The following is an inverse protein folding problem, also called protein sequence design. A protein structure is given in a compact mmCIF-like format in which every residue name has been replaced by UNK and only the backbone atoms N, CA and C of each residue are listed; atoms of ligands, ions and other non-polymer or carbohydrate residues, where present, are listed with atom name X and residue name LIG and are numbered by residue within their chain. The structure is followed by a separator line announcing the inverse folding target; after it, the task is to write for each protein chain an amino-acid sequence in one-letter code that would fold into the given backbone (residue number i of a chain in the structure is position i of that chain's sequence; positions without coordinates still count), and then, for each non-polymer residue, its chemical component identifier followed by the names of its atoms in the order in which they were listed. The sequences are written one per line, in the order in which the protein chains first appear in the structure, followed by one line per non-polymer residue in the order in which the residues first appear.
data_IF_753353380423
#
_entry.id   IF_753353380423
#
_cell.length_a   1.000
_cell.length_b   1.000
_cell.length_c   1.000
_cell.angle_alpha   90.00
_cell.angle_beta   90.00
_cell.angle_gamma   90.00
#
_symmetry.space_group_name_H-M   'P 1'
#
loop_
_entity.id
_entity.type
_entity.pdbx_description
1 polymer ?
#
# COMPACT_ATOMS: atom_id res chain seq x y z
N UNK A 1 15.05 -4.51 -3.17
CA UNK A 1 14.40 -3.46 -3.89
C UNK A 1 13.01 -3.80 -4.35
N UNK A 2 12.48 -2.74 -3.69
CA UNK A 2 11.05 -2.23 -3.87
C UNK A 2 10.38 -1.01 -4.15
N UNK A 3 9.96 -1.25 -5.44
CA UNK A 3 9.76 -0.21 -6.87
C UNK A 3 7.91 0.58 -6.50
N UNK A 4 7.70 1.45 -5.95
CA UNK A 4 6.29 1.59 -5.86
C UNK A 4 5.58 2.42 -6.99
N UNK A 5 4.80 2.42 -7.69
CA UNK A 5 4.31 3.52 -8.76
C UNK A 5 2.87 3.30 -8.47
N UNK A 6 2.49 4.70 -8.68
CA UNK A 6 1.23 5.24 -7.65
C UNK A 6 0.24 4.91 -8.74
N UNK A 7 0.12 5.04 -9.72
CA UNK A 7 -0.69 4.63 -10.85
C UNK A 7 -1.67 3.18 -10.85
N UNK A 8 -1.08 2.33 -10.17
CA UNK A 8 -1.40 0.83 -10.18
C UNK A 8 -2.16 0.55 -9.19
N UNK A 9 -2.02 1.36 -8.05
CA UNK A 9 -2.15 1.22 -6.69
C UNK A 9 -3.49 0.60 -6.05
N UNK A 10 -4.64 1.22 -7.01
CA UNK A 10 -6.10 0.22 -6.71
C UNK A 10 -6.53 -1.07 -7.93
N UNK A 11 -5.09 -1.25 -8.78
CA UNK A 11 -5.15 -2.31 -9.51
C UNK A 11 -4.95 -3.52 -8.57
N UNK A 12 -3.17 -3.50 -7.81
CA UNK A 12 -2.36 -3.66 -7.33
C UNK A 12 -3.38 -4.13 -5.92
N UNK A 13 -4.08 -3.49 -5.20
CA UNK A 13 -4.56 -4.24 -4.20
C UNK A 13 -6.03 -4.73 -4.77
N UNK A 14 -6.42 -4.92 -5.62
CA UNK A 14 -7.06 -5.50 -6.43
C UNK A 14 -7.01 -6.51 -6.99
N UNK A 15 -5.98 -7.14 -7.19
CA UNK A 15 -5.27 -8.22 -7.67
C UNK A 15 -4.53 -9.05 -6.58
N UNK A 16 -4.65 -10.10 -6.53
CA UNK A 16 -3.94 -11.33 -5.36
C UNK A 16 -2.50 -11.31 -5.97
N UNK A 17 -1.98 -11.31 -6.77
CA UNK A 17 -1.27 -11.65 -7.13
C UNK A 17 0.07 -10.46 -7.17
N UNK A 18 -0.50 -9.42 -6.99
CA UNK A 18 0.18 -8.29 -6.88
C UNK A 18 0.43 -7.49 -5.33
N UNK A 19 -1.05 -8.02 -4.50
CA UNK A 19 -1.19 -7.25 -3.74
C UNK A 19 -0.28 -7.33 -1.98
N UNK A 20 -0.15 -6.17 -1.62
CA UNK A 20 0.70 -6.10 -0.40
C UNK A 20 0.03 -6.55 0.48
N UNK A 21 -1.25 -7.16 0.81
CA UNK A 21 -2.29 -8.07 1.38
C UNK A 21 -1.31 -9.13 1.40
N UNK A 22 -1.10 -9.79 0.32
CA UNK A 22 -1.10 -11.47 0.22
C UNK A 22 -0.20 -12.20 1.22
N UNK A 23 1.07 -11.52 1.85
CA UNK A 23 1.88 -12.09 2.80
C UNK A 23 1.26 -11.79 3.95
N UNK A 24 0.18 -10.74 4.42
CA UNK A 24 0.17 -11.02 5.62
C UNK A 24 -1.35 -11.78 5.98
N UNK A 25 -2.08 -12.30 4.55
CA UNK A 25 -2.94 -13.32 4.49
C UNK A 25 -2.66 -14.84 4.71
N UNK A 26 -1.02 -14.75 4.01
CA UNK A 26 -0.48 -15.97 3.80
C UNK A 26 0.31 -16.37 5.49
N UNK A 27 0.59 -15.22 6.29
CA UNK A 27 1.32 -15.23 7.72
C UNK A 27 -0.22 -15.24 8.94
N UNK A 28 -1.30 -15.30 8.61
CA UNK A 28 -2.36 -15.28 9.09
C UNK A 28 -2.97 -17.02 9.17
N UNK A 29 -2.70 -17.26 7.82
CA UNK A 29 -2.94 -18.70 7.39
C UNK A 29 -2.31 -19.56 8.29
N UNK A 30 -1.04 -19.40 8.01
CA UNK A 30 -0.10 -19.95 9.15
C UNK A 30 0.10 -20.10 10.73
N UNK A 31 -0.70 -19.25 10.93
CA UNK A 31 -0.60 -19.16 12.50
C UNK A 31 -1.91 -19.38 13.15
N UNK A 32 -2.78 -20.13 11.90
CA UNK A 32 -3.79 -20.42 12.84
C UNK A 32 -3.68 -21.76 12.94
N UNK A 33 -4.15 -22.24 14.17
CA UNK A 33 -3.90 -24.12 15.03
C UNK A 33 -5.55 -24.79 13.93
N UNK A 34 -5.20 -25.52 14.51
CA UNK A 34 -6.38 -26.60 13.58
C UNK A 34 -7.18 -26.98 14.33
N UNK A 35 -7.32 -26.80 15.31
CA UNK A 35 -9.01 -25.83 15.84
C UNK A 35 -9.72 -24.74 15.61
N UNK A 36 -8.92 -23.91 15.84
CA UNK A 36 -9.46 -22.34 14.97
C UNK A 36 -10.18 -22.53 13.51
N UNK A 37 -8.98 -23.52 12.79
CA UNK A 37 -9.18 -24.13 11.91
C UNK A 37 -10.66 -24.88 11.20
N UNK A 38 -10.82 -26.03 12.00
CA UNK A 38 -11.46 -26.88 12.05
C UNK A 38 -13.42 -25.78 12.81
N UNK A 39 -13.41 -25.13 13.35
CA UNK A 39 -13.93 -23.90 13.93
C UNK A 39 -14.58 -22.57 12.55
N UNK A 40 -14.10 -22.41 11.92
CA UNK A 40 -13.74 -21.45 10.70
C UNK A 40 -14.50 -22.53 9.82
N UNK A 41 -14.06 -23.43 9.29
CA UNK A 41 -14.67 -24.59 8.24
C UNK A 41 -16.09 -24.67 8.74
N UNK A 42 -16.66 -25.36 10.30
CA UNK A 42 -17.84 -25.20 10.69
C UNK A 42 -18.66 -24.44 10.27
N UNK A 43 -18.36 -23.14 10.68
CA UNK A 43 -19.12 -21.84 10.39
C UNK A 43 -19.44 -21.56 8.96
N UNK A 44 -18.51 -22.16 7.66
CA UNK A 44 -18.75 -22.23 6.35
C UNK A 44 -19.72 -22.89 5.54
N UNK A 45 -19.24 -23.93 6.43
CA UNK A 45 -20.39 -25.23 5.99
C UNK A 45 -21.88 -25.04 6.21
N UNK A 46 -22.06 -24.20 7.74
CA UNK A 46 -23.41 -23.72 8.45
C UNK A 46 -23.71 -23.02 7.38
N UNK A 47 -23.09 -22.19 6.92
CA UNK A 47 -23.84 -20.67 5.96
C UNK A 47 -24.32 -21.26 5.06
N UNK A 48 -23.27 -22.53 4.39
CA UNK A 48 -23.60 -22.68 3.34
C UNK A 48 -24.96 -23.61 2.91
N UNK A 49 -25.15 -24.21 4.15
CA UNK A 49 -25.91 -25.26 4.21
C UNK A 49 -27.25 -24.39 3.78
N UNK A 50 -27.65 -23.49 4.85
CA UNK A 50 -28.57 -22.37 5.17
C UNK A 50 -28.98 -21.46 4.09
N UNK A 51 -27.42 -21.22 3.16
CA UNK A 51 -27.52 -20.84 1.78
C UNK A 51 -28.74 -21.17 0.80
N UNK A 52 -28.16 -22.88 0.88
CA UNK A 52 -28.21 -23.78 -0.05
C UNK A 52 -30.36 -24.17 0.23
N UNK A 53 -30.27 -24.29 1.55
CA UNK A 53 -31.70 -24.73 1.97
C UNK A 53 -32.99 -23.38 1.51
N UNK A 54 -32.44 -22.40 0.72
CA UNK A 54 -33.22 -21.19 0.55
C UNK A 54 -33.89 -21.47 -0.75
N UNK A 55 -35.35 -21.32 -0.66
CA UNK A 55 -36.57 -21.73 -0.94
C UNK A 55 -36.27 -21.46 -2.86
N UNK A 56 -35.25 -20.28 -3.38
CA UNK A 56 -35.12 -19.75 -4.50
C UNK A 56 -34.01 -20.15 -5.15
N UNK A 57 -33.25 -20.89 -4.22
CA UNK A 57 -31.98 -21.48 -4.56
C UNK A 57 -31.97 -22.70 -5.00
N UNK A 58 -32.91 -23.42 -4.14
CA UNK A 58 -33.40 -24.75 -4.26
C UNK A 58 -33.99 -25.07 -5.49
N UNK A 59 -35.63 -24.50 -5.84
CA UNK A 59 -36.26 -24.17 -6.94
C UNK A 59 -34.80 -24.06 -7.96
N UNK A 60 -34.08 -23.34 -8.09
CA UNK A 60 -33.02 -22.60 -8.96
C UNK A 60 -32.22 -24.35 -9.42
N UNK A 61 -31.53 -24.40 -8.43
CA UNK A 61 -30.82 -26.06 -8.29
C UNK A 61 -31.71 -26.93 -9.43
N UNK A 62 -33.14 -27.31 -8.80
CA UNK A 62 -33.78 -28.18 -9.31
C UNK A 62 -34.55 -28.18 -10.79
N UNK A 63 -34.59 -26.74 -11.25
CA UNK A 63 -35.02 -26.21 -12.65
C UNK A 63 -33.48 -26.39 -13.73
N UNK A 64 -32.33 -26.45 -12.74
CA UNK A 64 -31.16 -26.57 -13.58
C UNK A 64 -30.68 -28.00 -14.08
N UNK A 65 -31.49 -29.20 -12.94
CA UNK A 65 -31.43 -30.62 -12.94
C UNK A 65 -32.42 -31.23 -13.75
N UNK A 66 -33.64 -30.84 -13.56
CA UNK A 66 -34.45 -31.12 -14.97
C UNK A 66 -34.14 -30.39 -16.35
N UNK A 67 -33.38 -29.40 -16.27
CA UNK A 67 -33.19 -28.80 -17.84
C UNK A 67 -31.95 -30.13 -18.32
N UNK A 68 -30.93 -30.31 -17.09
CA UNK A 68 -30.00 -31.52 -17.90
C UNK A 68 -30.22 -32.87 -18.18
N UNK A 69 -30.80 -32.87 -17.09
CA UNK A 69 -31.71 -34.51 -17.54
C UNK A 69 -32.51 -34.30 -18.71
N UNK A 70 -33.51 -33.70 -19.27
CA UNK A 70 -33.54 -33.45 -20.09
C UNK A 70 -33.36 -33.25 -21.77
N UNK A 71 -31.95 -32.98 -21.24
CA UNK A 71 -30.67 -32.58 -22.58
C UNK A 71 -29.63 -33.64 -22.91
N UNK A 72 -29.42 -34.34 -21.81
CA UNK A 72 -28.38 -35.57 -21.60
C UNK A 72 -28.87 -36.57 -21.34
N UNK A 73 -30.37 -36.77 -20.66
CA UNK A 73 -30.71 -38.24 -20.32
C UNK A 73 -30.31 -38.74 -19.01
N UNK A 74 -31.26 -38.86 -18.26
CA UNK A 74 -31.05 -39.24 -17.00
C UNK A 74 -30.06 -40.26 -16.17
N UNK A 75 -29.56 -41.05 -17.25
CA UNK A 75 -27.80 -41.90 -17.23
C UNK A 75 -26.70 -40.89 -17.36
N UNK A 76 -26.70 -39.64 -17.43
CA UNK A 76 -25.65 -38.64 -17.94
C UNK A 76 -25.87 -37.59 -17.52
N UNK A 77 -26.97 -37.35 -16.67
CA UNK A 77 -27.47 -36.25 -15.11
C UNK A 77 -27.01 -36.09 -14.37
N UNK A 78 -26.07 -35.61 -14.44
CA UNK A 78 -25.32 -35.27 -12.66
C UNK A 78 -26.15 -34.48 -12.00
N UNK A 79 -26.22 -34.72 -10.59
CA UNK A 79 -26.77 -33.91 -9.74
C UNK A 79 -26.33 -32.74 -9.41
N UNK A 80 -27.45 -31.35 -9.60
CA UNK A 80 -26.67 -30.09 -9.29
C UNK A 80 -27.41 -29.25 -7.91
N UNK A 81 -26.13 -29.05 -7.39
CA UNK A 81 -26.31 -28.12 -6.20
C UNK A 81 -25.83 -26.78 -6.37
N UNK A 82 -26.43 -25.60 -5.86
CA UNK A 82 -25.83 -24.20 -5.62
C UNK A 82 -25.59 -23.86 -4.73
N UNK A 83 -24.38 -23.20 -4.36
CA UNK A 83 -23.65 -23.02 -3.38
C UNK A 83 -22.79 -21.88 -3.50
N UNK A 84 -22.04 -21.68 -2.66
CA UNK A 84 -21.16 -20.59 -2.16
C UNK A 84 -19.54 -21.66 -2.52
N UNK A 85 -18.45 -20.76 -3.23
CA UNK A 85 -17.42 -21.30 -3.24
C UNK A 85 -16.48 -20.27 -3.44
N UNK A 86 -15.39 -20.64 -2.59
CA UNK A 86 -14.87 -21.76 -2.66
C UNK A 86 -15.05 -22.40 -0.81
N UNK A 87 -15.47 -23.35 -0.42
CA UNK A 87 -16.01 -23.69 0.47
C UNK A 87 -14.35 -24.98 1.55
N UNK A 88 -12.98 -24.60 1.24
CA UNK A 88 -12.27 -24.81 2.03
C UNK A 88 -11.91 -23.76 2.49
N UNK A 89 -11.15 -23.70 3.98
CA UNK A 89 -10.70 -22.20 4.64
C UNK A 89 -9.39 -21.83 4.14
N UNK A 90 -8.61 -22.91 3.43
CA UNK A 90 -7.59 -22.05 2.66
C UNK A 90 -7.55 -21.58 1.33
N UNK A 91 -8.56 -21.63 0.78
CA UNK A 91 -9.27 -21.31 -0.52
C UNK A 91 -10.35 -19.79 0.05
N UNK A 92 -11.08 -20.04 1.04
CA UNK A 92 -11.34 -18.58 1.73
C UNK A 92 -10.33 -17.75 1.97
N UNK A 93 -9.69 -18.13 2.98
CA UNK A 93 -8.38 -16.99 3.06
C UNK A 93 -7.97 -16.37 2.13
N UNK A 94 -7.53 -16.99 1.20
CA UNK A 94 -6.95 -16.36 -0.09
C UNK A 94 -7.86 -15.81 -1.50
N UNK A 95 -9.18 -15.66 -0.83
CA UNK A 95 -10.63 -14.54 -0.89
C UNK A 95 -10.82 -13.36 -0.66
N UNK A 96 -10.14 -13.40 0.49
CA UNK A 96 -9.92 -11.97 1.43
C UNK A 96 -9.49 -10.86 0.79
N UNK A 97 -10.53 -10.02 1.00
CA UNK A 97 -10.18 -8.69 0.24
C UNK A 97 -10.54 -7.59 1.13
N UNK A 98 -9.79 -6.51 0.88
CA UNK A 98 -9.85 -5.30 1.93
C UNK A 98 -11.41 -5.06 1.49
N UNK A 99 -12.49 -4.72 2.98
CA UNK A 99 -13.63 -4.19 2.36
C UNK A 99 -13.31 -2.87 3.39
N UNK A 100 -13.96 -1.37 2.95
CA UNK A 100 -13.97 0.05 3.16
C UNK A 100 -15.87 0.32 3.77
N UNK A 101 -15.47 1.57 4.46
CA UNK A 101 -16.93 2.29 4.78
C UNK A 101 -17.65 0.20 5.53
N UNK A 102 -17.29 -0.21 6.27
CA UNK A 102 -18.06 -0.84 7.04
C UNK A 102 -18.12 -2.57 6.35
N UNK A 103 -17.34 -2.51 5.52
CA UNK A 103 -17.69 -3.55 4.70
C UNK A 103 -18.62 -3.83 3.41
N UNK A 104 -19.32 -2.84 3.10
CA UNK A 104 -19.84 -2.78 1.99
C UNK A 104 -19.16 -2.41 0.86
N UNK A 105 -18.25 -1.87 0.74
CA UNK A 105 -17.29 -1.43 -0.38
C UNK A 105 -16.59 -2.18 -0.62
N UNK A 106 -15.65 -2.14 -1.92
CA UNK A 106 -14.25 -2.97 -2.16
C UNK A 106 -13.12 -1.66 -2.53
N UNK A 107 -12.58 -1.96 -2.21
CA UNK A 107 -11.36 -1.05 -2.79
C UNK A 107 -11.23 -0.52 -4.10
N UNK A 108 -11.89 -1.02 -5.25
CA UNK A 108 -12.50 -0.26 -6.29
C UNK A 108 -13.28 0.80 -6.15
N UNK A 109 -14.21 0.94 -5.44
CA UNK A 109 -14.71 1.97 -4.71
C UNK A 109 -14.16 3.14 -4.03
N UNK A 110 -13.24 2.92 -3.67
CA UNK A 110 -12.06 3.39 -3.02
C UNK A 110 -11.38 5.14 -3.88
N UNK A 111 -11.60 6.26 -3.18
CA UNK A 111 -10.94 7.38 -3.51
C UNK A 111 -9.01 7.16 -3.89
N UNK A 112 -8.89 7.18 -5.06
CA UNK A 112 -7.86 7.07 -5.55
C UNK A 112 -6.57 7.53 -4.12
N UNK A 113 -7.07 8.70 -3.34
CA UNK A 113 -5.77 9.01 -2.07
C UNK A 113 -6.20 7.92 -1.35
N UNK A 114 -7.29 7.56 -0.60
CA UNK A 114 -7.68 6.35 0.34
C UNK A 114 -6.83 4.88 0.07
N UNK A 115 -6.76 4.82 -1.62
CA UNK A 115 -6.04 3.35 -1.74
C UNK A 115 -5.10 3.47 -2.00
N UNK A 116 -4.19 4.95 -2.48
CA UNK A 116 -2.62 5.13 -1.82
C UNK A 116 -2.08 4.77 -0.42
N UNK A 117 -3.16 5.40 0.38
CA UNK A 117 -2.93 5.31 1.52
C UNK A 117 -2.85 3.91 2.43
N UNK A 118 -3.79 3.24 1.76
CA UNK A 118 -4.29 1.97 1.89
C UNK A 118 -2.50 1.30 1.76
N UNK A 119 -2.78 1.32 0.69
CA UNK A 119 -1.48 0.71 -0.09
C UNK A 119 -0.10 0.89 0.78
N UNK A 120 0.43 2.29 1.21
CA UNK A 120 1.52 2.50 1.99
C UNK A 120 1.76 1.63 3.26
N UNK A 121 0.07 1.91 4.20
CA UNK A 121 0.37 1.41 5.16
C UNK A 121 0.33 -0.31 5.20
N UNK A 122 -0.41 -0.68 4.09
CA UNK A 122 0.47 -2.48 3.82
C UNK A 122 1.63 -2.67 3.65
N UNK A 123 1.95 -1.49 2.96
CA UNK A 123 3.54 -2.01 2.39
C UNK A 123 4.64 -1.52 3.77
N UNK A 124 4.06 -1.09 4.69
CA UNK A 124 4.64 -0.54 5.74
C UNK A 124 4.77 -1.91 6.59
N UNK A 125 3.75 -2.43 6.87
CA UNK A 125 3.42 -4.15 8.26
C UNK A 125 4.13 -4.70 6.58
N UNK A 126 4.30 -5.09 5.83
CA UNK A 126 5.53 -5.84 5.16
C UNK A 126 6.93 -5.23 5.31
N UNK A 127 7.35 -4.45 5.42
CA UNK A 127 8.59 -4.02 5.58
C UNK A 127 8.74 -4.32 6.85
N UNK A 128 7.93 -4.39 7.81
CA UNK A 128 7.95 -4.61 9.44
C UNK A 128 7.96 -5.58 9.37
N UNK A 129 7.70 -6.89 8.88
CA UNK A 129 7.99 -8.14 8.89
C UNK A 129 9.11 -8.51 8.08
N UNK A 130 8.84 -8.02 6.94
CA UNK A 130 10.52 -8.40 6.72
C UNK A 130 11.74 -7.94 7.63
N UNK A 131 11.85 -6.69 8.17
CA UNK A 131 12.91 -6.28 9.33
C UNK A 131 13.00 -7.27 10.51
N UNK A 132 11.98 -7.13 10.70
CA UNK A 132 11.59 -8.54 12.10
C UNK A 132 11.93 -9.84 11.86
N UNK A 133 11.63 -10.10 11.00
CA UNK A 133 11.57 -11.58 10.39
C UNK A 133 13.29 -12.36 10.34
N UNK A 134 14.20 -11.00 10.19
CA UNK A 134 15.91 -11.05 10.15
C UNK A 134 15.78 -11.54 8.34
N UNK A 135 14.76 -11.56 8.06
CA UNK A 135 14.72 -12.04 6.47
C UNK A 135 15.87 -11.31 5.37
N UNK A 136 15.92 -10.11 6.03
CA UNK A 136 16.87 -9.28 5.27
C UNK A 136 17.85 -8.47 6.48
N UNK A 137 19.16 -8.55 5.75
CA UNK A 137 20.37 -7.45 6.57
C UNK A 137 19.56 -6.11 6.92
N UNK A 138 19.17 -5.83 5.23
CA UNK A 138 19.08 -4.25 4.86
C UNK A 138 18.17 -4.44 3.84
N UNK A 139 16.61 -3.65 3.97
CA UNK A 139 15.39 -3.31 2.89
C UNK A 139 15.48 -1.81 2.13
N UNK A 140 15.58 -1.39 1.61
CA UNK A 140 15.44 -0.08 0.37
C UNK A 140 13.94 -0.23 -0.23
N UNK A 141 13.22 1.08 0.46
CA UNK A 141 11.78 1.33 0.66
C UNK A 141 11.76 2.56 -0.53
N UNK A 142 11.19 2.09 -2.25
CA UNK A 142 11.78 3.57 -3.10
C UNK A 142 10.62 3.91 -3.29
N UNK A 143 10.24 4.89 -3.13
CA UNK A 143 8.77 5.60 -3.79
C UNK A 143 9.02 6.56 -5.03
N UNK A 144 8.43 6.56 -5.93
CA UNK A 144 8.29 7.48 -7.07
C UNK A 144 7.39 8.75 -7.14
N UNK A 145 7.23 9.85 -6.98
CA UNK A 145 6.34 10.40 -7.06
C UNK A 145 5.10 10.73 -6.17
N UNK A 146 5.20 10.54 -4.76
CA UNK A 146 4.07 9.41 -3.66
C UNK A 146 3.66 10.83 -2.94
N UNK A 147 2.90 12.00 -4.19
CA UNK A 147 2.02 12.37 -3.70
C UNK A 147 1.20 12.57 -4.52
N UNK A 148 0.76 11.77 -5.97
CA UNK A 148 0.03 11.78 -6.41
C UNK A 148 -1.53 11.68 -5.49
N UNK A 149 -2.56 12.42 -5.58
CA UNK A 149 -3.69 11.74 -5.25
C UNK A 149 -4.04 12.10 -3.63
N UNK A 150 -2.83 12.31 -2.87
CA UNK A 150 -2.98 12.95 -1.51
C UNK A 150 -3.23 14.24 -1.33
N UNK A 151 -4.06 14.87 -0.33
CA UNK A 151 -4.24 16.05 0.12
C UNK A 151 -2.79 16.57 0.76
N UNK A 152 -2.34 17.80 0.53
CA UNK A 152 -1.51 18.17 1.06
C UNK A 152 -1.11 17.68 2.88
N UNK A 153 -2.35 17.79 3.69
CA UNK A 153 -2.02 17.59 4.81
C UNK A 153 -1.50 16.08 5.24
N UNK A 154 -1.54 15.63 4.16
CA UNK A 154 -1.87 13.70 4.54
C UNK A 154 -0.39 13.78 4.01
N UNK A 155 0.08 13.98 2.78
CA UNK A 155 1.41 14.05 2.36
C UNK A 155 2.52 14.26 3.95
N UNK A 156 1.87 15.60 4.25
CA UNK A 156 3.09 15.80 5.38
C UNK A 156 3.39 14.40 6.62
N UNK A 157 1.73 13.66 7.07
CA UNK A 157 1.68 12.99 8.24
C UNK A 157 2.11 11.90 7.78
N UNK A 158 2.19 11.18 6.60
CA UNK A 158 2.69 10.02 5.83
C UNK A 158 3.94 9.66 5.66
N UNK A 159 5.00 11.34 5.07
CA UNK A 159 6.08 10.90 5.00
C UNK A 159 6.86 11.50 6.31
N UNK A 160 6.28 11.78 7.15
CA UNK A 160 6.90 12.10 8.07
C UNK A 160 7.20 10.60 9.12
N UNK A 161 6.22 10.19 9.32
CA UNK A 161 6.11 8.14 9.30
C UNK A 161 7.60 7.76 8.67
N UNK A 162 7.29 7.47 7.36
CA UNK A 162 8.55 7.35 6.57
C UNK A 162 9.87 7.73 6.77
N UNK A 163 9.72 9.15 6.93
CA UNK A 163 11.46 9.40 7.19
C UNK A 163 11.77 9.49 8.54
N UNK A 164 10.92 9.14 9.31
CA UNK A 164 11.61 8.84 10.82
C UNK A 164 11.35 10.06 11.98
N UNK A 165 11.06 11.29 10.97
CA UNK A 165 10.54 12.66 11.55
C UNK A 165 10.09 13.14 12.82
N UNK A 166 9.08 11.85 13.45
CA UNK A 166 7.93 11.89 14.40
C UNK A 166 9.34 11.31 15.71
N UNK A 167 9.94 11.81 16.13
CA UNK A 167 10.89 11.48 17.44
C UNK A 167 10.37 10.43 18.61
N UNK A 168 9.73 9.54 17.69
CA UNK A 168 9.04 8.12 19.01
C UNK A 168 9.55 6.87 18.21
N UNK A 169 10.48 6.96 17.06
CA UNK A 169 10.95 5.62 16.52
C UNK A 169 12.11 5.75 16.68
N UNK A 170 12.47 6.16 18.01
CA UNK A 170 14.11 5.69 18.43
C UNK A 170 14.24 4.37 18.10
N UNK A 171 14.57 3.56 17.42
CA UNK A 171 15.10 2.71 16.94
C UNK A 171 16.05 3.06 16.16
N UNK A 172 17.18 3.31 16.41
CA UNK A 172 18.49 3.15 16.22
C UNK A 172 19.29 1.81 15.50
N UNK A 173 18.59 1.01 14.58
CA UNK A 173 18.41 -0.18 14.03
C UNK A 173 17.99 -0.62 12.84
N UNK A 174 16.69 -0.47 12.57
CA UNK A 174 15.77 -0.71 11.66
C UNK A 174 16.90 -0.54 10.32
N UNK A 175 16.38 -1.61 9.49
CA UNK A 175 18.00 -1.91 8.39
C UNK A 175 16.67 -1.66 7.41
N UNK A 176 15.83 -0.15 7.18
CA UNK A 176 15.31 0.20 6.41
C UNK A 176 15.30 1.41 5.69
N UNK A 177 16.12 1.67 4.46
CA UNK A 177 16.34 2.77 3.51
C UNK A 177 15.41 3.25 2.58
N UNK A 178 14.43 4.34 3.26
CA UNK A 178 13.83 4.87 2.58
C UNK A 178 14.05 6.30 1.58
N UNK A 179 13.55 5.98 0.00
CA UNK A 179 14.26 6.55 -0.87
C UNK A 179 13.41 7.45 -1.97
N UNK A 180 13.07 8.19 -1.98
CA UNK A 180 12.06 9.17 -2.45
C UNK A 180 12.21 9.85 -3.39
N UNK A 181 11.45 10.16 -4.85
CA UNK A 181 11.84 11.25 -5.54
C UNK A 181 10.39 12.16 -5.32
N UNK A 182 10.29 12.89 -5.27
CA UNK A 182 9.42 14.06 -5.22
C UNK A 182 9.20 15.42 -5.96
N UNK A 183 8.19 16.09 -6.02
CA UNK A 183 8.28 17.45 -7.10
C UNK A 183 7.09 18.28 -5.90
N UNK A 184 6.96 17.47 -4.42
CA UNK A 184 5.67 18.16 -3.56
C UNK A 184 6.52 19.01 -2.45
N UNK A 185 6.21 20.51 -2.33
CA UNK A 185 6.70 21.09 -1.37
C UNK A 185 6.84 20.54 -0.55
N UNK A 186 5.26 20.08 -0.10
CA UNK A 186 4.79 19.35 1.74
C UNK A 186 5.08 18.50 1.75
N UNK A 187 6.26 17.37 1.05
CA UNK A 187 7.20 16.40 1.05
C UNK A 187 8.57 16.85 2.06
N UNK A 188 8.89 17.48 0.85
CA UNK A 188 10.05 18.37 1.02
C UNK A 188 10.37 19.28 2.42
N UNK A 189 8.82 19.80 3.14
CA UNK A 189 8.74 20.34 4.39
C UNK A 189 9.29 19.74 5.11
N UNK A 190 9.01 18.49 5.21
CA UNK A 190 9.22 17.63 6.14
C UNK A 190 10.25 16.32 6.23
N UNK A 191 10.83 16.68 4.76
CA UNK A 191 12.28 15.98 4.97
C UNK A 191 13.58 16.73 6.12
N UNK A 192 14.53 15.66 6.54
CA UNK A 192 15.42 16.29 7.31
C UNK A 192 16.51 16.72 5.99
N UNK A 193 16.60 17.94 6.75
CA UNK A 193 17.67 18.99 5.60
C UNK A 193 19.10 17.78 4.89
N UNK A 194 19.55 17.57 6.32
CA UNK A 194 20.31 16.66 5.32
C UNK A 194 20.38 15.16 4.75
N UNK A 195 18.84 14.61 4.38
CA UNK A 195 19.15 13.77 4.02
C UNK A 195 18.49 14.25 2.33
N UNK A 196 18.68 15.63 1.38
CA UNK A 196 17.93 16.14 0.92
C UNK A 196 19.09 15.80 -0.57
N UNK A 197 18.78 15.29 -1.32
CA UNK A 197 19.45 15.48 -2.36
C UNK A 197 18.89 16.19 -4.40
N UNK A 198 19.18 17.50 -4.21
CA UNK A 198 18.73 18.46 -5.50
C UNK A 198 19.90 18.33 -7.09
N UNK A 199 17.99 17.56 -8.09
CA UNK A 199 18.30 17.22 -8.93
C UNK A 199 18.71 18.92 -10.01
N UNK A 200 19.30 18.97 -10.57
CA UNK A 200 18.96 20.58 -11.55
C UNK A 200 19.74 20.26 -12.86
N UNK A 201 19.23 21.14 -13.72
CA UNK A 201 19.60 21.28 -15.63
C UNK A 201 20.78 22.34 -15.15
N UNK A 202 21.68 21.86 -15.91
CA UNK A 202 22.78 22.87 -15.95
C UNK A 202 23.00 23.06 -17.31
N UNK A 203 22.16 24.58 -17.85
CA UNK A 203 22.57 25.51 -18.93
C UNK A 203 23.39 25.45 -19.74
N UNK A 204 24.82 25.11 -19.33
CA UNK A 204 26.21 25.82 -19.67
C UNK A 204 26.24 24.40 -19.83
N UNK A 205 26.40 23.53 -19.10
CA UNK A 205 26.70 22.29 -19.58
C UNK A 205 25.99 21.16 -20.29
N UNK A 206 24.64 21.22 -20.37
CA UNK A 206 23.39 20.48 -21.13
C UNK A 206 23.89 19.21 -20.13
N UNK A 207 23.35 19.05 -18.77
CA UNK A 207 23.66 17.59 -18.17
C UNK A 207 22.83 18.31 -16.95
N UNK A 208 22.35 16.62 -16.51
CA UNK A 208 21.90 16.96 -14.83
C UNK A 208 22.85 16.59 -13.93
N UNK A 209 22.79 17.81 -12.96
CA UNK A 209 23.99 17.80 -12.05
C UNK A 209 22.94 17.90 -10.58
N UNK A 210 24.00 17.17 -9.69
CA UNK A 210 22.94 16.27 -8.26
C UNK A 210 23.75 17.12 -7.45
N UNK A 211 23.27 17.38 -6.31
CA UNK A 211 23.65 18.50 -5.03
C UNK A 211 23.16 17.61 -3.90
N UNK A 212 23.94 17.23 -2.76
CA UNK A 212 23.57 16.70 -1.45
C UNK A 212 23.82 17.56 -0.48
N UNK A 213 22.96 18.24 0.43
CA UNK A 213 22.85 18.49 1.64
C UNK A 213 23.74 17.83 2.85
N UNK A 214 24.16 16.36 2.55
CA UNK A 214 24.64 15.68 3.51
C UNK A 214 25.78 16.46 4.31
N UNK A 215 26.60 16.41 3.01
CA UNK A 215 27.94 17.37 4.11
C UNK A 215 28.27 18.67 3.38
N UNK A 216 26.77 19.31 3.41
CA UNK A 216 26.55 21.20 3.65
C UNK A 216 27.40 21.84 4.78
N UNK A 217 28.23 22.52 4.44
CA UNK A 217 28.91 23.24 5.93
C UNK A 217 27.97 24.35 6.92
N UNK A 218 26.61 23.23 7.02
CA UNK A 218 26.01 23.84 8.64
C UNK A 218 26.36 24.01 9.38
N UNK A 219 26.29 24.73 10.57
CA UNK A 219 26.50 24.43 12.25
C UNK A 219 25.08 23.50 12.41
N UNK A 220 25.20 23.51 13.58
CA UNK A 220 24.19 22.67 14.31
C UNK A 220 23.01 23.65 14.36
N UNK A 221 23.75 24.97 14.64
CA UNK A 221 22.27 26.14 14.65
C UNK A 221 21.50 26.53 13.21
N UNK A 222 22.52 26.66 12.25
CA UNK A 222 22.03 26.52 11.04
C UNK A 222 21.20 25.59 10.50
N UNK A 223 21.54 24.13 10.79
CA UNK A 223 20.66 23.20 10.38
C UNK A 223 19.33 23.46 11.15
N UNK A 224 19.20 23.46 12.48
CA UNK A 224 17.96 24.09 13.46
C UNK A 224 17.20 24.70 12.60
N UNK A 225 17.72 26.58 12.33
CA UNK A 225 17.36 27.32 11.80
C UNK A 225 16.61 26.83 10.58
N UNK A 226 17.28 26.40 9.68
CA UNK A 226 17.08 25.84 8.51
C UNK A 226 15.61 24.82 8.16
N UNK A 227 16.02 23.99 8.96
CA UNK A 227 14.71 22.65 8.95
C UNK A 227 13.59 23.02 9.65
N UNK A 228 13.76 24.25 10.87
CA UNK A 228 12.24 25.10 11.40
C UNK A 228 11.75 25.87 10.28
N UNK A 229 12.07 26.84 9.27
CA UNK A 229 12.13 27.36 8.34
C UNK A 229 11.40 26.76 7.01
N UNK A 230 12.23 25.43 6.28
CA UNK A 230 11.59 24.52 5.72
C UNK A 230 10.40 23.97 6.00
N UNK A 231 9.89 23.57 6.97
CA UNK A 231 9.27 23.28 7.69
C UNK A 231 7.67 23.93 7.99
N UNK A 232 7.69 25.06 8.64
CA UNK A 232 7.02 26.04 8.86
C UNK A 232 6.16 26.56 7.77
N UNK A 233 7.31 26.87 7.10
CA UNK A 233 6.75 28.22 5.67
C UNK A 233 7.23 27.36 4.12
N UNK A 234 8.22 27.02 3.95
CA UNK A 234 8.84 27.17 2.66
C UNK A 234 9.44 25.84 2.05
N UNK A 235 9.04 24.67 1.91
CA UNK A 235 9.42 23.69 1.21
C UNK A 235 9.64 24.06 -0.48
N UNK A 236 8.78 25.05 -1.28
CA UNK A 236 8.80 25.62 -2.03
C UNK A 236 10.16 26.18 -2.52
N UNK A 237 11.62 26.11 -1.36
CA UNK A 237 12.49 26.62 -1.80
C UNK A 237 13.57 26.03 -2.67
N UNK A 238 12.91 24.43 -2.57
CA UNK A 238 13.70 23.99 -3.39
C UNK A 238 13.34 23.45 -4.76
N UNK A 239 12.14 24.03 -5.49
CA UNK A 239 11.56 24.14 -6.15
C UNK A 239 12.12 25.63 -7.31
N UNK A 240 12.39 26.64 -6.75
CA UNK A 240 12.35 27.92 -7.39
C UNK A 240 14.02 27.83 -8.06
N UNK A 241 13.45 27.90 -9.66
CA UNK A 241 14.99 28.62 -10.41
C UNK A 241 14.51 29.95 -9.75
N UNK A 242 16.21 30.46 -9.84
CA UNK A 242 16.93 31.83 -9.27
C UNK A 242 16.39 32.86 -10.54
N UNK A 243 15.40 32.81 -11.91
CA UNK A 243 15.57 33.62 -12.52
C UNK A 243 13.94 34.19 -11.57
N UNK A 244 13.33 34.09 -10.54
CA UNK A 244 12.08 34.13 -10.59
C UNK A 244 11.63 35.30 -9.06
N UNK A 245 13.17 35.20 -8.77
CA UNK A 245 13.47 36.73 -7.96
C UNK A 245 14.60 37.39 -8.33
N UNK A 246 14.18 38.12 -9.18
CA UNK A 246 14.47 38.96 -9.65
C UNK A 246 15.93 39.85 -9.49
N UNK A 247 17.23 39.54 -10.00
CA UNK A 247 18.02 40.16 -9.47
C UNK A 247 19.87 39.97 -10.02
N UNK A 248 20.04 39.89 -11.72
CA UNK A 248 21.10 40.32 -11.66
C UNK A 248 22.76 40.31 -11.08
N UNK A 249 23.41 39.32 -11.47
CA UNK A 249 24.41 38.70 -10.62
C UNK A 249 25.29 39.12 -9.58
N UNK A 250 25.45 38.18 -8.96
CA UNK A 250 26.84 37.93 -8.47
C UNK A 250 27.93 37.24 -8.36
#
# INVERSE_FOLDING_TARGET
MFKARWRDAEKDLSSWRNSPLRPLIEELSASLDDETREEIQTQVDEAQRELADHDEVAATAERISERLIAIAGEQHAVPVSLGLAPTRVDALLRSLRLLLDSGIRGIGDASLGTANLIFLALKSLELDRLVNDGERDHTFFVVEEPEAHLHPHVQRLVYRYFLGTDGDNGDEGTPLTTILTTHSPHIASVTPIRSIVLLRHDPEGGKTIAVSTANAPFTPRDEDDLQRYIDVTRGEIFFFTWGDLGGRGC
#
